data_IF_058158905394
#
_entry.id   IF_058158905394
#
_cell.length_a   1.000
_cell.length_b   1.000
_cell.length_c   1.000
_cell.angle_alpha   90.00
_cell.angle_beta   90.00
_cell.angle_gamma   90.00
#
_symmetry.space_group_name_H-M   'P 1'
#
loop_
_entity.id
_entity.type
_entity.pdbx_description
1 polymer ?
#
# COMPACT_ATOMS: atom_id res chain seq x y z
N UNK A 1 -1.80 6.78 15.62
CA UNK A 1 -2.13 6.30 14.79
C UNK A 1 -0.93 6.34 13.57
N UNK A 2 -0.78 7.07 12.65
CA UNK A 2 0.26 7.75 11.78
C UNK A 2 1.74 8.05 12.73
N UNK A 3 1.20 8.60 13.72
CA UNK A 3 2.83 9.08 14.64
C UNK A 3 3.78 8.01 15.19
N UNK A 4 2.66 6.17 15.10
CA UNK A 4 3.81 5.14 15.63
C UNK A 4 4.53 4.64 14.75
N UNK A 5 3.86 4.88 13.69
CA UNK A 5 4.97 4.48 12.44
C UNK A 5 6.19 4.52 12.01
N UNK A 6 6.24 6.44 12.45
CA UNK A 6 7.68 7.23 11.67
C UNK A 6 8.55 7.43 12.95
N UNK A 7 8.13 7.19 14.07
CA UNK A 7 9.14 7.51 15.28
C UNK A 7 10.48 6.52 15.92
N UNK A 8 9.90 5.08 15.17
CA UNK A 8 10.93 4.18 15.58
C UNK A 8 12.23 4.33 14.63
N UNK A 9 13.47 4.78 15.17
CA UNK A 9 14.74 4.71 14.84
C UNK A 9 15.84 5.81 14.45
N UNK A 10 15.50 6.84 14.63
CA UNK A 10 16.49 7.95 14.54
C UNK A 10 17.13 8.46 16.02
N UNK A 11 18.64 7.52 16.04
CA UNK A 11 19.45 8.06 16.85
C UNK A 11 20.70 8.81 15.96
N UNK A 12 21.57 10.03 17.03
CA UNK A 12 22.49 10.33 15.73
C UNK A 12 23.74 9.80 15.48
N UNK A 13 24.30 9.43 14.31
CA UNK A 13 25.70 9.16 14.10
C UNK A 13 26.42 10.17 13.48
N UNK A 14 27.82 10.28 13.71
CA UNK A 14 29.12 10.66 13.40
C UNK A 14 29.55 10.50 12.00
N UNK A 15 30.00 10.90 11.19
CA UNK A 15 29.88 11.00 9.97
C UNK A 15 31.44 10.46 9.23
N UNK A 16 31.14 9.43 8.45
CA UNK A 16 32.45 8.21 8.06
C UNK A 16 32.01 8.93 6.21
N UNK A 17 33.69 8.60 5.57
CA UNK A 17 33.38 9.15 4.00
C UNK A 17 32.12 8.39 3.29
N UNK A 18 31.32 9.05 2.55
CA UNK A 18 30.21 8.67 1.82
C UNK A 18 30.43 7.82 0.82
N UNK A 19 29.85 6.65 1.09
CA UNK A 19 29.75 5.30 0.22
C UNK A 19 28.79 5.21 -0.21
N UNK A 20 28.26 5.31 -1.72
CA UNK A 20 27.01 5.13 -2.27
C UNK A 20 26.24 4.35 -1.67
N UNK A 21 25.43 3.77 -0.95
CA UNK A 21 24.10 3.10 -0.26
C UNK A 21 22.64 3.19 -0.90
N UNK A 22 22.53 1.99 -1.09
CA UNK A 22 21.20 1.62 -1.63
C UNK A 22 20.03 2.46 -0.83
N UNK A 23 19.16 3.08 -1.20
CA UNK A 23 18.47 3.67 0.05
C UNK A 23 17.23 2.93 0.29
N UNK A 24 17.12 2.06 -1.14
CA UNK A 24 15.39 1.17 -0.67
C UNK A 24 15.68 0.35 -2.00
N UNK A 25 14.46 -0.13 -2.41
CA UNK A 25 14.52 -1.33 -3.43
C UNK A 25 13.04 -1.44 -3.49
N UNK A 26 12.46 -1.58 -4.31
CA UNK A 26 10.66 -1.66 -4.23
C UNK A 26 10.33 -2.45 -5.46
N UNK A 27 9.51 -3.29 -5.55
CA UNK A 27 9.17 -4.81 -6.85
C UNK A 27 7.50 -4.04 -6.69
N UNK A 28 7.19 -4.06 -8.06
CA UNK A 28 5.71 -3.87 -7.83
C UNK A 28 5.42 -5.32 -9.10
N UNK A 29 4.27 -5.69 -8.79
CA UNK A 29 3.46 -6.50 -9.03
C UNK A 29 2.18 -6.03 -9.85
N UNK A 30 1.83 -6.08 -11.29
CA UNK A 30 0.74 -5.44 -11.74
C UNK A 30 -0.14 -6.81 -12.17
N UNK A 31 -1.34 -7.38 -12.01
CA UNK A 31 -2.23 -7.87 -12.20
C UNK A 31 -3.65 -7.88 -12.67
N UNK A 32 -4.18 -8.22 -13.45
CA UNK A 32 -6.00 -8.16 -14.07
C UNK A 32 -6.51 -9.14 -13.53
N UNK A 33 -7.82 -9.25 -13.07
CA UNK A 33 -8.37 -10.41 -13.17
C UNK A 33 -9.57 -10.64 -14.25
N UNK A 34 -9.40 -11.99 -14.56
CA UNK A 34 -9.75 -12.61 -15.58
C UNK A 34 -11.31 -11.66 -16.32
N UNK A 35 -12.43 -11.88 -15.30
CA UNK A 35 -13.81 -12.31 -15.22
C UNK A 35 -14.08 -10.50 -15.51
N UNK A 36 -13.25 -9.35 -15.09
CA UNK A 36 -13.67 -8.06 -14.82
C UNK A 36 -12.79 -7.11 -16.37
N UNK A 37 -13.73 -6.20 -16.71
CA UNK A 37 -13.18 -5.33 -17.66
C UNK A 37 -11.85 -4.57 -17.22
N UNK A 38 -11.12 -3.99 -18.19
CA UNK A 38 -9.78 -3.42 -17.41
C UNK A 38 -10.32 -1.96 -16.54
N UNK A 39 -9.42 -1.16 -15.84
CA UNK A 39 -9.80 -0.56 -15.27
C UNK A 39 -10.75 0.86 -15.40
N UNK A 40 -10.50 1.16 -17.08
CA UNK A 40 -10.44 2.55 -17.58
C UNK A 40 -11.60 2.25 -18.23
N UNK A 41 -12.37 0.88 -18.18
CA UNK A 41 -13.88 0.51 -18.85
C UNK A 41 -14.55 -0.38 -17.71
N UNK A 42 -14.33 -0.76 -16.63
CA UNK A 42 -14.77 -1.18 -15.60
C UNK A 42 -15.63 0.20 -14.92
N UNK A 43 -17.30 -0.53 -14.86
CA UNK A 43 -18.27 0.55 -13.93
C UNK A 43 -17.88 0.54 -12.60
N UNK A 44 -18.41 1.09 -11.91
CA UNK A 44 -18.00 0.73 -10.24
C UNK A 44 -18.58 0.19 -9.90
N UNK A 45 -19.69 -0.35 -9.86
CA UNK A 45 -19.85 -1.62 -9.58
C UNK A 45 -18.38 -3.14 -9.53
N UNK A 46 -18.40 -2.76 -10.89
CA UNK A 46 -17.43 -4.21 -11.46
C UNK A 46 -15.84 -3.61 -10.56
N UNK A 47 -15.79 -2.35 -10.01
CA UNK A 47 -14.42 -1.92 -9.20
C UNK A 47 -14.54 -2.45 -8.01
N UNK A 48 -15.76 -2.32 -7.55
CA UNK A 48 -16.27 -2.85 -6.26
C UNK A 48 -16.59 -4.15 -5.84
N UNK A 49 -17.00 -5.08 -7.08
CA UNK A 49 -16.57 -6.79 -6.98
C UNK A 49 -14.98 -7.03 -7.37
N UNK A 50 -14.34 -6.52 -8.10
CA UNK A 50 -12.79 -6.77 -7.47
C UNK A 50 -12.21 -6.12 -6.25
N UNK A 51 -12.48 -5.12 -5.79
CA UNK A 51 -12.32 -5.24 -4.57
C UNK A 51 -12.71 -6.11 -3.43
N UNK A 52 -13.86 -6.39 -3.37
CA UNK A 52 -14.13 -7.22 -2.13
C UNK A 52 -13.73 -8.71 -2.44
N UNK A 53 -13.74 -9.11 -4.15
CA UNK A 53 -13.05 -10.41 -3.84
C UNK A 53 -11.56 -10.46 -3.42
N UNK A 54 -10.58 -9.29 -3.57
CA UNK A 54 -9.25 -9.63 -3.31
C UNK A 54 -9.04 -9.14 -1.47
N UNK A 55 -10.19 -8.34 -1.42
CA UNK A 55 -10.49 -8.49 0.28
C UNK A 55 -10.50 -9.66 1.09
N UNK A 56 -11.87 -10.74 0.23
CA UNK A 56 -12.17 -11.90 0.67
C UNK A 56 -10.72 -12.84 0.85
N UNK A 57 -10.11 -13.23 -0.54
CA UNK A 57 -8.84 -13.58 -0.69
C UNK A 57 -7.71 -13.47 0.48
N UNK A 58 -7.76 -11.95 0.55
CA UNK A 58 -6.55 -11.29 1.99
C UNK A 58 -7.04 -12.48 3.46
N UNK A 59 -8.49 -12.56 3.79
CA UNK A 59 -8.38 -13.16 5.28
C UNK A 59 -8.23 -14.43 5.20
N UNK A 60 -7.71 -15.25 3.96
CA UNK A 60 -6.72 -16.52 4.02
C UNK A 60 -5.59 -16.67 4.19
N UNK A 61 -4.98 -14.95 4.53
CA UNK A 61 -3.55 -15.00 3.77
C UNK A 61 -2.98 -14.84 5.23
N UNK A 62 -2.55 -15.48 6.28
CA UNK A 62 -2.04 -15.32 7.67
C UNK A 62 -1.22 -14.16 7.67
N UNK A 63 0.15 -14.59 7.33
CA UNK A 63 1.44 -13.24 6.83
C UNK A 63 0.23 -11.38 7.17
N UNK A 64 -0.89 -11.50 6.50
CA UNK A 64 -1.48 -9.94 6.20
C UNK A 64 -2.61 -10.01 7.17
N UNK A 65 -2.66 -10.82 8.62
CA UNK A 65 -3.02 -9.99 9.89
C UNK A 65 -2.87 -9.06 10.33
N UNK A 66 -2.03 -8.21 10.11
CA UNK A 66 -1.51 -7.02 11.16
C UNK A 66 -1.49 -6.15 9.80
N UNK A 67 -2.08 -6.66 8.45
CA UNK A 67 -2.42 -5.23 7.34
C UNK A 67 -3.74 -4.25 7.67
N UNK A 68 -3.85 -3.58 7.02
CA UNK A 68 -5.08 -2.67 6.71
C UNK A 68 -5.23 -2.16 5.50
N UNK A 69 -6.77 -2.18 5.47
CA UNK A 69 -7.28 -1.83 4.32
C UNK A 69 -8.09 -0.30 4.68
N UNK A 70 -7.82 0.25 3.65
CA UNK A 70 -8.12 1.80 3.72
C UNK A 70 -9.21 1.96 2.34
N UNK A 71 -10.34 2.69 2.10
CA UNK A 71 -10.70 3.07 1.16
C UNK A 71 -10.53 4.87 0.91
N UNK A 72 -9.80 4.35 -0.63
CA UNK A 72 -9.41 5.85 -0.85
C UNK A 72 -10.22 6.80 -0.46
N UNK A 73 -11.72 6.59 -0.49
CA UNK A 73 -12.68 7.67 -0.81
C UNK A 73 -13.21 8.30 0.59
N UNK A 74 -12.75 7.60 1.91
CA UNK A 74 -12.12 7.68 3.07
C UNK A 74 -11.15 8.77 3.78
N UNK A 75 -10.26 8.30 2.77
CA UNK A 75 -8.43 9.98 3.02
C UNK A 75 -8.75 11.09 2.98
N UNK A 76 -8.46 11.80 3.56
CA UNK A 76 -8.47 12.97 3.62
C UNK A 76 -7.43 13.54 3.05
N UNK A 77 -7.49 14.74 2.06
CA UNK A 77 -6.17 15.28 0.90
C UNK A 77 -4.71 15.15 1.81
N UNK A 78 -4.62 15.32 2.86
CA UNK A 78 -3.20 15.33 3.70
C UNK A 78 -3.10 13.61 3.76
N UNK A 79 -3.90 12.76 3.97
CA UNK A 79 -3.66 11.89 4.27
C UNK A 79 -3.02 10.54 2.94
N UNK A 80 -4.16 11.60 1.99
CA UNK A 80 -3.41 11.38 0.49
C UNK A 80 -1.88 11.40 -0.48
N UNK A 81 -1.96 12.33 0.58
CA UNK A 81 -0.71 13.00 0.30
C UNK A 81 0.89 12.36 0.71
N UNK A 82 0.25 11.67 1.65
CA UNK A 82 1.63 11.03 2.85
C UNK A 82 1.65 9.58 2.25
N UNK A 83 0.89 8.76 1.57
CA UNK A 83 0.47 7.28 0.69
C UNK A 83 1.13 7.47 -0.67
N UNK A 84 1.29 8.51 -1.29
CA UNK A 84 2.09 8.94 -2.76
C UNK A 84 3.78 8.93 -2.37
#
# INVERSE_FOLDING_TARGET
MFHDILNEGLSPQKGSKSIPVTLSTRIRLARNLREFPFPGRAETSQRRAVLTRCLDAMTEIKDLDSSFAVEVDDLSELERQILV
#
